data_IF_386081992641
#
_entry.id   IF_386081992641
#
_cell.length_a   1.000
_cell.length_b   1.000
_cell.length_c   1.000
_cell.angle_alpha   90.00
_cell.angle_beta   90.00
_cell.angle_gamma   90.00
#
_symmetry.space_group_name_H-M   'P 1'
#
loop_
_entity.id
_entity.type
_entity.pdbx_description
1 polymer ?
#
# COMPACT_ATOMS: atom_id res chain seq x y z
N UNK A 1 3.19 31.92 -8.97
CA UNK A 1 2.55 31.26 -7.26
C UNK A 1 2.48 30.22 -7.57
N UNK A 2 2.83 29.19 -7.26
CA UNK A 2 2.07 27.79 -6.81
C UNK A 2 0.89 28.24 -5.86
N UNK A 3 -0.92 27.89 -5.92
CA UNK A 3 -1.67 28.59 -5.34
C UNK A 3 -1.95 27.40 -4.39
N UNK A 4 -1.93 25.96 -4.33
CA UNK A 4 -1.98 24.91 -4.17
C UNK A 4 -1.53 24.06 -4.69
N UNK A 5 -0.48 22.99 -3.77
CA UNK A 5 -0.43 21.97 -3.80
C UNK A 5 -0.58 20.32 -2.88
N UNK A 6 -1.01 19.37 -3.23
CA UNK A 6 -1.47 18.23 -2.51
C UNK A 6 -1.12 17.25 -3.27
N UNK A 7 -0.55 16.19 -2.31
CA UNK A 7 -0.52 14.75 -2.33
C UNK A 7 -1.33 13.84 -1.62
N UNK A 8 -1.58 12.42 -2.27
CA UNK A 8 -2.07 11.57 -1.59
C UNK A 8 -0.54 10.84 -0.46
N UNK A 9 -0.92 9.90 0.53
CA UNK A 9 -0.36 9.24 1.39
C UNK A 9 -0.16 7.77 1.93
N UNK A 10 0.40 6.85 1.43
CA UNK A 10 -0.34 5.16 1.53
C UNK A 10 1.01 5.18 2.40
N UNK A 11 0.87 4.25 3.23
CA UNK A 11 2.04 3.96 3.93
C UNK A 11 1.65 2.62 5.00
N UNK A 12 3.02 1.75 4.93
CA UNK A 12 2.68 0.39 5.83
C UNK A 12 4.10 0.70 6.99
N UNK A 13 3.71 0.17 7.94
CA UNK A 13 4.82 0.39 8.86
C UNK A 13 4.55 -1.41 9.72
N UNK A 14 5.50 -1.95 9.69
CA UNK A 14 6.03 -3.42 9.86
C UNK A 14 6.51 -3.76 11.39
N UNK A 15 5.55 -4.16 12.34
CA UNK A 15 6.08 -4.55 13.63
C UNK A 15 6.39 -6.07 13.79
N UNK A 16 6.33 -6.30 14.86
CA UNK A 16 7.16 -8.07 14.95
C UNK A 16 5.76 -8.98 14.81
N UNK A 17 4.82 -8.46 15.02
CA UNK A 17 3.52 -9.50 14.80
C UNK A 17 2.79 -9.04 13.95
N UNK A 18 2.86 -7.63 13.47
CA UNK A 18 1.47 -7.06 12.97
C UNK A 18 2.30 -5.73 11.68
N UNK A 19 0.89 -5.43 10.75
CA UNK A 19 1.51 -4.41 9.89
C UNK A 19 0.37 -3.73 10.02
N UNK A 20 0.82 -2.06 10.49
CA UNK A 20 0.11 -0.59 10.63
C UNK A 20 -0.32 -0.50 9.02
N UNK A 21 -1.51 0.28 8.71
CA UNK A 21 -1.22 0.92 7.40
C UNK A 21 -2.03 2.29 7.76
N UNK A 22 -1.24 3.42 7.14
CA UNK A 22 -1.80 4.48 7.16
C UNK A 22 -2.08 5.39 5.99
N UNK A 23 -3.46 5.33 5.38
CA UNK A 23 -3.80 5.95 4.41
C UNK A 23 -4.49 7.65 4.64
N UNK A 24 -3.98 8.49 3.35
CA UNK A 24 -4.50 9.66 3.39
C UNK A 24 -4.86 10.01 1.96
N UNK A 25 -6.03 10.30 1.12
CA UNK A 25 -6.47 10.12 -0.19
C UNK A 25 -7.02 8.78 -0.95
N UNK A 26 -6.91 8.89 -1.88
CA UNK A 26 -7.34 7.64 -2.48
C UNK A 26 -6.53 6.70 -3.27
N UNK A 27 -5.25 6.72 -2.88
CA UNK A 27 -4.15 5.95 -3.17
C UNK A 27 -4.54 4.65 -2.26
N UNK A 28 -4.54 3.30 -2.49
CA UNK A 28 -4.83 2.10 -1.85
C UNK A 28 -4.11 1.24 -1.88
N UNK A 29 -4.56 0.45 -0.23
CA UNK A 29 -3.94 -0.37 0.14
C UNK A 29 -4.14 -1.73 0.58
N UNK A 30 -3.67 -2.59 -0.01
CA UNK A 30 -4.50 -4.12 -0.01
C UNK A 30 -3.63 -5.21 1.14
N UNK A 31 -4.67 -5.80 1.25
CA UNK A 31 -4.13 -7.29 1.69
C UNK A 31 -4.79 -8.36 1.19
N UNK A 32 -3.73 -9.41 0.62
CA UNK A 32 -4.22 -10.04 -0.19
C UNK A 32 -2.91 -11.06 0.81
N UNK A 33 -4.13 -12.99 1.63
CA UNK A 33 -3.73 -13.89 1.80
C UNK A 33 -3.97 -14.88 0.92
N UNK A 34 -3.75 -16.29 1.42
CA UNK A 34 -4.05 -17.31 0.53
C UNK A 34 -5.50 -17.61 0.40
N UNK A 35 -6.36 -16.92 1.21
CA UNK A 35 -8.01 -17.07 1.43
C UNK A 35 -9.04 -16.04 0.97
N UNK A 36 -7.94 -14.59 0.56
CA UNK A 36 -9.39 -13.49 1.08
C UNK A 36 -8.18 -12.04 0.54
N UNK A 37 -8.53 -11.72 -0.41
CA UNK A 37 -8.07 -10.13 -0.71
C UNK A 37 -9.58 -9.07 -0.72
N UNK A 38 -8.87 -7.94 0.12
CA UNK A 38 -9.31 -6.86 0.66
C UNK A 38 -8.57 -5.86 0.79
N UNK A 39 -9.60 -4.57 0.58
CA UNK A 39 -8.57 -3.09 1.14
C UNK A 39 -8.32 -3.10 2.17
N UNK A 40 -7.35 -2.66 2.60
CA UNK A 40 -7.04 -2.48 4.01
C UNK A 40 -7.55 -0.75 4.44
N UNK A 41 -7.21 0.25 3.12
CA UNK A 41 -7.29 1.57 3.41
C UNK A 41 -9.00 2.13 3.43
N UNK A 42 -9.05 3.37 3.61
CA UNK A 42 -10.36 3.50 3.12
C UNK A 42 -10.08 4.98 2.19
N UNK A 43 -11.23 5.36 0.76
CA UNK A 43 -10.65 6.06 0.41
C UNK A 43 -11.11 7.05 0.49
N UNK A 44 -10.99 8.40 0.86
CA UNK A 44 -11.07 9.88 1.03
C UNK A 44 -12.01 10.65 -0.29
N UNK A 45 -12.67 10.23 -0.50
CA UNK A 45 -13.37 11.15 -1.99
C UNK A 45 -14.84 11.29 -1.33
N UNK A 46 -14.86 12.56 -2.25
CA UNK A 46 -16.65 12.78 -2.15
C UNK A 46 -16.95 12.38 -2.73
N UNK A 47 -18.40 11.05 -2.27
CA UNK A 47 -19.33 10.49 -3.01
C UNK A 47 -18.46 9.69 -4.41
N UNK A 48 -19.66 9.23 -4.94
CA UNK A 48 -18.94 8.85 -6.51
C UNK A 48 -19.37 9.40 -7.53
N UNK A 49 -18.11 10.02 -8.18
CA UNK A 49 -18.67 10.69 -9.52
C UNK A 49 -19.09 9.85 -10.21
N UNK A 50 -20.72 10.87 -11.09
CA UNK A 50 -21.23 10.43 -12.32
C UNK A 50 -19.96 10.69 -13.95
N UNK A 51 -19.37 11.38 -13.61
CA UNK A 51 -18.35 12.07 -14.57
C UNK A 51 -17.11 12.66 -14.00
N UNK A 52 -15.97 11.59 -14.72
CA UNK A 52 -14.69 11.78 -13.90
C UNK A 52 -14.24 11.05 -12.21
N UNK A 53 -13.15 11.55 -11.73
CA UNK A 53 -12.80 11.71 -10.69
C UNK A 53 -13.72 12.49 -9.33
N UNK A 54 -13.70 11.10 -8.39
CA UNK A 54 -14.36 11.97 -7.62
C UNK A 54 -13.13 13.04 -6.43
N UNK A 55 -13.86 13.96 -6.39
CA UNK A 55 -13.14 15.46 -5.60
C UNK A 55 -12.28 14.49 -4.45
N UNK A 56 -11.17 14.93 -3.86
CA UNK A 56 -10.50 14.32 -2.68
C UNK A 56 -11.10 15.17 -1.31
N UNK A 57 -11.13 14.25 -0.38
CA UNK A 57 -11.74 14.99 1.03
C UNK A 57 -10.70 14.96 1.74
N UNK A 58 -9.27 14.00 1.70
CA UNK A 58 -8.72 14.36 2.66
C UNK A 58 -7.55 14.27 1.45
N UNK A 59 -6.29 14.84 2.11
CA UNK A 59 -4.73 15.31 1.31
C UNK A 59 -4.04 15.73 1.87
N UNK A 60 -2.63 15.54 1.75
CA UNK A 60 -1.12 16.57 2.24
C UNK A 60 -1.06 17.95 1.91
N UNK A 61 -1.23 19.19 2.09
CA UNK A 61 -1.26 20.14 1.57
C UNK A 61 -2.45 20.87 1.11
N UNK A 62 -3.56 20.35 2.05
CA UNK A 62 -5.10 21.36 2.10
C UNK A 62 -4.76 22.32 3.31
N UNK A 63 -5.26 23.40 2.37
CA UNK A 63 -4.31 25.04 3.18
C UNK A 63 -6.20 25.49 3.83
N UNK A 64 -7.16 24.56 4.35
CA UNK A 64 -7.77 25.20 5.24
C UNK A 64 -7.90 24.80 7.03
N UNK A 65 -7.95 26.30 7.16
CA UNK A 65 -7.25 26.56 8.69
C UNK A 65 -8.26 25.83 9.87
N UNK A 66 -9.53 25.01 9.47
CA UNK A 66 -10.08 24.77 10.38
C UNK A 66 -9.91 22.93 10.00
N UNK A 67 -9.77 22.90 8.97
CA UNK A 67 -9.98 20.84 8.57
C UNK A 67 -8.63 19.98 9.54
N UNK A 68 -8.78 19.43 10.48
CA UNK A 68 -7.80 18.28 10.94
C UNK A 68 -8.08 17.08 10.00
N UNK A 69 -6.71 16.83 9.56
CA UNK A 69 -6.53 15.68 8.92
C UNK A 69 -6.66 14.04 9.95
N UNK A 70 -7.69 13.26 9.04
CA UNK A 70 -7.89 12.31 9.49
C UNK A 70 -7.78 11.28 8.97
N UNK A 71 -6.56 10.66 8.95
CA UNK A 71 -5.95 9.52 7.95
C UNK A 71 -6.88 7.95 8.68
N UNK A 72 -7.17 7.40 7.39
CA UNK A 72 -7.49 5.80 7.79
C UNK A 72 -6.04 5.12 8.39
N UNK A 73 -6.67 4.71 9.34
CA UNK A 73 -5.37 3.67 9.79
C UNK A 73 -6.17 2.38 10.46
N UNK A 74 -5.22 1.44 10.11
CA UNK A 74 -5.88 0.07 10.19
C UNK A 74 -4.15 -0.85 10.95
N UNK A 75 -4.87 -1.80 11.67
CA UNK A 75 -4.30 -3.10 12.13
C UNK A 75 -4.33 -4.20 11.92
N UNK A 76 -3.40 -4.82 11.01
CA UNK A 76 -3.27 -6.24 10.30
C UNK A 76 -2.10 -7.40 10.57
N UNK A 77 -3.01 -8.39 11.52
CA UNK A 77 -1.77 -9.44 11.77
C UNK A 77 -1.58 -9.92 10.11
N UNK A 78 -0.19 -10.32 10.67
CA UNK A 78 0.99 -10.97 9.36
C UNK A 78 1.28 -12.30 9.53
N UNK A 79 1.03 -12.93 8.41
CA UNK A 79 1.43 -14.18 8.66
C UNK A 79 2.71 -14.70 6.98
N UNK A 80 3.25 -15.73 7.12
CA UNK A 80 4.05 -15.78 5.66
C UNK A 80 3.45 -16.23 5.03
N UNK A 81 3.50 -16.01 3.51
CA UNK A 81 3.23 -15.57 2.50
C UNK A 81 2.00 -14.64 2.18
N UNK A 82 1.48 -13.55 3.40
CA UNK A 82 0.85 -12.55 3.32
C UNK A 82 1.20 -11.23 2.43
N UNK A 83 0.90 -11.19 1.69
CA UNK A 83 0.60 -9.89 0.17
C UNK A 83 0.41 -8.51 0.86
N UNK A 84 0.42 -7.21 0.18
CA UNK A 84 0.43 -6.01 1.10
C UNK A 84 0.80 -5.26 -0.39
N UNK A 85 0.00 -4.55 -0.89
CA UNK A 85 -0.22 -3.99 -2.01
C UNK A 85 -0.23 -2.52 -1.88
N UNK A 86 0.33 -1.57 -2.33
CA UNK A 86 0.33 -0.20 -2.31
C UNK A 86 0.04 0.19 -3.70
N UNK A 87 -1.11 1.03 -4.11
CA UNK A 87 -0.95 1.44 -5.30
C UNK A 87 -2.09 2.95 -5.13
N UNK A 88 -1.30 3.59 -6.27
CA UNK A 88 -2.22 5.22 -7.23
C UNK A 88 -3.33 4.48 -7.81
N UNK A 89 -4.01 5.31 -7.47
CA UNK A 89 -5.19 5.71 -8.26
C UNK A 89 -4.95 5.28 -10.20
N UNK A 90 -4.20 5.31 -10.63
CA UNK A 90 -3.69 4.94 -11.75
C UNK A 90 -3.46 3.52 -12.20
N UNK A 91 -3.42 2.36 -10.78
CA UNK A 91 -4.09 1.05 -10.85
C UNK A 91 -5.31 0.96 -10.88
N UNK A 92 -5.91 1.57 -9.88
CA UNK A 92 -7.53 1.52 -9.54
C UNK A 92 -8.39 1.70 -10.73
N UNK A 93 -8.10 2.86 -11.23
CA UNK A 93 -9.14 3.41 -12.43
C UNK A 93 -8.92 2.46 -13.40
N UNK A 94 -7.65 1.53 -13.80
CA UNK A 94 -7.77 0.63 -14.96
C UNK A 94 -8.13 -0.50 -14.52
N UNK A 95 -8.11 -1.79 -13.69
CA UNK A 95 -8.43 -2.63 -12.52
C UNK A 95 -8.87 -2.40 -11.59
N UNK A 96 -10.34 -3.29 -11.82
CA UNK A 96 -11.61 -3.59 -10.70
C UNK A 96 -10.32 -4.73 -9.52
N UNK A 97 -10.99 -4.49 -8.51
CA UNK A 97 -10.27 -4.89 -7.26
C UNK A 97 -10.58 -6.69 -7.65
N UNK A 98 -11.85 -7.38 -8.19
CA UNK A 98 -11.05 -8.76 -8.82
C UNK A 98 -10.40 -8.67 -9.89
N UNK A 99 -9.70 -8.04 -10.59
CA UNK A 99 -8.20 -8.02 -11.66
C UNK A 99 -7.16 -8.47 -10.69
N UNK A 100 -7.14 -7.30 -9.84
CA UNK A 100 -6.06 -7.15 -8.68
C UNK A 100 -5.82 -8.35 -8.26
N UNK A 101 -7.09 -8.86 -7.04
CA UNK A 101 -7.18 -10.16 -6.33
C UNK A 101 -6.68 -11.30 -7.74
N UNK A 102 -7.05 -11.73 -8.78
CA UNK A 102 -6.63 -12.56 -9.78
C UNK A 102 -5.28 -12.38 -9.84
N UNK A 103 -4.21 -11.67 -10.05
CA UNK A 103 -3.24 -11.53 -10.22
C UNK A 103 -2.01 -11.45 -8.91
N UNK A 104 -2.56 -11.00 -8.16
CA UNK A 104 -1.80 -11.46 -6.64
C UNK A 104 -2.28 -12.64 -6.44
N UNK A 105 -3.45 -13.35 -6.64
CA UNK A 105 -3.37 -14.87 -6.16
C UNK A 105 -2.58 -16.00 -6.84
N UNK A 106 -2.00 -15.75 -8.07
CA UNK A 106 -0.30 -16.28 -9.01
C UNK A 106 0.57 -16.75 -7.48
N UNK A 107 0.83 -17.80 -8.08
CA UNK A 107 2.09 -18.07 -7.02
C UNK A 107 3.45 -17.66 -8.13
N UNK A 108 3.42 -16.36 -8.38
CA UNK A 108 4.50 -15.95 -8.93
C UNK A 108 5.78 -15.25 -8.11
N UNK A 109 6.80 -14.53 -8.21
CA UNK A 109 7.52 -13.83 -7.74
C UNK A 109 6.80 -12.12 -7.59
N UNK A 110 7.09 -11.68 -6.37
CA UNK A 110 6.73 -10.59 -6.42
C UNK A 110 7.15 -9.45 -7.79
N UNK A 111 8.27 -9.60 -8.33
CA UNK A 111 8.72 -8.42 -9.20
C UNK A 111 8.08 -8.82 -10.59
N UNK A 112 7.81 -9.99 -10.63
CA UNK A 112 6.80 -10.43 -12.10
C UNK A 112 5.15 -9.98 -11.55
N UNK A 113 4.92 -10.21 -10.72
CA UNK A 113 3.31 -10.09 -10.03
C UNK A 113 3.24 -8.41 -10.26
N UNK A 114 3.70 -7.78 -9.99
CA UNK A 114 4.28 -5.72 -10.08
C UNK A 114 4.47 -5.64 -11.54
N UNK A 115 5.10 -6.41 -12.26
CA UNK A 115 5.53 -6.29 -13.92
C UNK A 115 3.57 -6.56 -14.41
N UNK A 116 2.96 -7.63 -14.10
CA UNK A 116 1.63 -7.70 -14.80
C UNK A 116 0.79 -6.70 -14.30
N UNK A 117 0.85 -6.20 -12.90
CA UNK A 117 0.01 -5.04 -12.80
C UNK A 117 -0.17 -4.19 -13.76
N UNK A 118 1.50 -3.50 -13.54
CA UNK A 118 1.34 -2.16 -14.35
C UNK A 118 1.13 -2.45 -15.79
N UNK A 119 1.56 -3.99 -16.21
CA UNK A 119 1.22 -4.25 -17.87
C UNK A 119 -0.26 -3.66 -18.24
N UNK A 120 -1.01 -4.53 -17.25
CA UNK A 120 -2.43 -4.26 -17.91
C UNK A 120 -3.09 -3.08 -17.30
N UNK A 121 -2.40 -2.57 -16.39
CA UNK A 121 -2.93 -1.01 -16.46
C UNK A 121 -2.84 -0.38 -17.64
N UNK A 122 -2.11 -0.22 -18.20
CA UNK A 122 -1.31 0.81 -19.28
C UNK A 122 -2.05 0.04 -20.61
N UNK A 123 -2.17 -1.40 -20.19
CA UNK A 123 -3.12 -1.79 -21.87
C UNK A 123 -4.08 -1.51 -21.71
N UNK A 124 -5.00 -1.38 -20.72
CA UNK A 124 -6.28 -0.81 -20.19
C UNK A 124 -6.14 0.89 -20.57
N UNK A 125 -5.12 1.49 -21.06
CA UNK A 125 -5.46 2.77 -21.17
C UNK A 125 -4.58 4.07 -20.39
N UNK A 126 -3.75 3.30 -19.36
CA UNK A 126 -2.90 3.92 -18.56
C UNK A 126 -3.08 5.33 -18.43
N UNK A 127 -4.39 5.73 -18.05
CA UNK A 127 -4.82 7.11 -18.15
C UNK A 127 -4.36 8.39 -17.08
N UNK A 128 -3.53 7.80 -16.17
CA UNK A 128 -2.83 8.29 -15.13
C UNK A 128 -1.52 7.80 -14.59
N UNK A 129 -0.41 8.30 -14.15
CA UNK A 129 0.74 7.93 -13.31
C UNK A 129 0.54 6.70 -12.51
N UNK A 130 1.16 5.58 -12.93
CA UNK A 130 0.65 4.31 -12.30
C UNK A 130 2.24 4.02 -11.40
N UNK A 131 1.87 3.88 -10.01
CA UNK A 131 2.90 3.68 -9.15
C UNK A 131 2.03 2.39 -8.48
N UNK A 132 3.34 1.37 -8.11
CA UNK A 132 2.71 0.23 -7.42
C UNK A 132 4.08 -0.34 -6.03
N UNK A 133 3.53 -0.55 -5.51
CA UNK A 133 4.77 -1.17 -4.12
C UNK A 133 4.34 -2.68 -3.91
N UNK A 134 4.70 -3.32 -4.06
CA UNK A 134 4.33 -5.14 -3.17
C UNK A 134 5.49 -5.65 -2.64
N UNK A 135 4.50 -5.83 -1.20
CA UNK A 135 5.59 -6.47 -0.17
C UNK A 135 5.08 -7.91 0.14
N UNK A 136 5.87 -8.47 0.21
CA UNK A 136 5.20 -10.23 0.85
C UNK A 136 6.45 -10.41 1.78
N UNK A 137 5.28 -11.58 2.83
CA UNK A 137 5.77 -11.72 4.34
C UNK A 137 6.44 -12.77 3.91
N UNK A 138 8.27 -13.03 3.72
CA UNK A 138 8.91 -14.06 3.38
C UNK A 138 9.26 -15.18 5.02
N UNK A 139 9.33 -14.44 6.09
CA UNK A 139 9.69 -14.76 7.19
C UNK A 139 8.53 -13.67 8.58
N UNK A 140 8.44 -14.38 9.64
CA UNK A 140 8.03 -13.68 10.51
C UNK A 140 8.54 -12.75 11.21
N UNK A 141 8.57 -11.35 11.52
CA UNK A 141 9.30 -10.52 12.02
C UNK A 141 9.74 -10.96 13.01
N UNK A 142 9.77 -11.72 13.92
CA UNK A 142 10.14 -11.81 15.10
C UNK A 142 11.80 -12.56 14.94
N UNK A 143 11.39 -12.82 13.83
CA UNK A 143 12.85 -14.25 13.56
C UNK A 143 13.96 -13.14 13.21
N UNK A 144 13.50 -12.06 12.60
CA UNK A 144 14.42 -11.25 11.51
C UNK A 144 14.75 -10.41 12.77
N UNK A 145 14.05 -9.62 13.70
CA UNK A 145 14.36 -8.93 14.49
C UNK A 145 15.54 -9.73 15.90
N UNK A 146 15.40 -10.65 15.65
CA UNK A 146 16.60 -11.75 16.52
C UNK A 146 17.80 -11.62 15.92
N UNK A 147 17.11 -12.11 14.68
CA UNK A 147 18.52 -11.99 13.79
C UNK A 147 19.46 -10.62 14.13
N UNK A 148 18.69 -9.65 13.06
CA UNK A 148 19.41 -8.22 13.58
C UNK A 148 19.54 -7.74 15.01
N UNK A 149 19.27 -8.08 15.97
CA UNK A 149 19.85 -7.88 17.40
C UNK A 149 21.27 -8.71 17.65
N UNK A 150 21.12 -10.15 17.10
CA UNK A 150 22.03 -10.99 17.27
C UNK A 150 23.27 -10.63 16.29
N UNK A 151 22.80 -10.58 15.32
CA UNK A 151 24.02 -9.73 14.59
C UNK A 151 24.67 -8.71 15.17
N UNK A 152 24.29 -7.31 15.97
CA UNK A 152 24.86 -6.22 16.59
C UNK A 152 25.18 -7.10 17.92
N UNK A 153 25.19 -7.97 18.46
CA UNK A 153 25.55 -8.49 19.59
C UNK A 153 26.80 -9.25 19.41
N UNK A 154 26.90 -9.84 18.03
CA UNK A 154 28.22 -10.45 17.90
C UNK A 154 29.26 -9.21 17.23
N UNK A 155 28.50 -8.26 16.95
CA UNK A 155 29.72 -7.41 16.02
C UNK A 155 30.41 -7.03 17.61
N UNK A 156 29.57 -6.51 18.80
CA UNK A 156 30.22 -6.21 20.22
C UNK A 156 31.28 -6.91 21.07
N UNK A 157 31.04 -8.33 21.02
CA UNK A 157 31.66 -9.74 21.27
C UNK A 157 33.13 -9.55 20.53
N UNK A 158 33.56 -9.41 19.36
CA UNK A 158 34.68 -9.64 18.89
C UNK A 158 35.90 -8.19 19.23
N UNK A 159 35.80 -7.53 19.95
CA UNK A 159 36.79 -6.44 20.45
C UNK A 159 37.29 -6.67 22.20
N UNK A 160 37.73 -7.33 22.31
CA UNK A 160 38.19 -7.86 23.32
C UNK A 160 39.53 -8.92 23.26
#
# INVERSE_FOLDING_TARGET
KINSMGTTAALLAFAEDAVYSCNLGDSRIYKSDREKFYQISQDHVLGRSLFGKAPLTQYLGMEEENLQLEPSISRQEIKIGDRFLLCSDGITDMLSDGEIADILSRDIPVAKTVEILVDRALKKGGRDNITVVLCEIMEQPRNMFRRVLNWFHRQNEGDI
#
